data_IF_975130305004
#
_entry.id   IF_975130305004
#
_cell.length_a   1.000
_cell.length_b   1.000
_cell.length_c   1.000
_cell.angle_alpha   90.00
_cell.angle_beta   90.00
_cell.angle_gamma   90.00
#
_symmetry.space_group_name_H-M   'P 1'
#
loop_
_entity.id
_entity.type
_entity.pdbx_description
1 polymer ?
#
# COMPACT_ATOMS: atom_id res chain seq x y z
N UNK A 1 -0.42 32.77 -5.67
CA UNK A 1 0.28 31.96 -5.92
C UNK A 1 0.01 30.41 -6.83
N UNK A 2 0.38 30.19 -8.13
CA UNK A 2 -0.16 29.21 -9.03
C UNK A 2 0.67 28.07 -8.60
N UNK A 3 0.26 27.21 -8.06
CA UNK A 3 0.18 26.09 -8.33
C UNK A 3 0.20 24.84 -9.84
N UNK A 4 1.04 24.45 -10.35
CA UNK A 4 1.29 23.09 -11.51
C UNK A 4 0.32 22.60 -11.41
N UNK A 5 -0.97 22.57 -11.44
CA UNK A 5 -1.65 20.98 -11.40
C UNK A 5 -1.08 20.10 -12.59
N UNK A 6 -0.13 19.33 -11.89
CA UNK A 6 0.72 18.21 -12.96
C UNK A 6 -0.42 17.39 -13.00
N UNK A 7 -1.04 17.27 -14.40
CA UNK A 7 -1.72 15.85 -14.66
C UNK A 7 -1.38 14.82 -14.16
N UNK A 8 -1.89 13.30 -13.39
CA UNK A 8 -1.64 12.50 -12.92
C UNK A 8 -1.66 11.50 -14.16
N UNK A 9 0.07 12.15 -14.60
CA UNK A 9 0.29 11.13 -15.58
C UNK A 9 0.17 9.52 -15.42
N UNK A 10 0.44 8.91 -16.94
CA UNK A 10 0.27 7.59 -17.04
C UNK A 10 1.61 7.08 -15.82
N UNK A 11 2.75 7.50 -16.19
CA UNK A 11 3.43 7.70 -15.15
C UNK A 11 3.40 7.22 -13.86
N UNK A 12 2.70 8.66 -13.36
CA UNK A 12 2.80 8.82 -12.06
C UNK A 12 1.50 7.46 -11.52
N UNK A 13 0.97 6.95 -12.17
CA UNK A 13 -0.13 5.79 -11.70
C UNK A 13 0.86 4.44 -11.64
N UNK A 14 1.22 4.12 -12.74
CA UNK A 14 2.18 3.39 -12.84
C UNK A 14 3.42 3.07 -11.37
N UNK A 15 4.18 3.93 -10.87
CA UNK A 15 4.75 4.42 -9.95
C UNK A 15 3.78 4.66 -8.84
N UNK A 16 2.61 4.58 -8.39
CA UNK A 16 1.79 4.60 -7.31
C UNK A 16 1.26 2.84 -7.24
N UNK A 17 1.14 2.23 -8.32
CA UNK A 17 0.47 1.04 -8.12
C UNK A 17 1.91 0.13 -8.12
N UNK A 18 2.91 0.00 -8.45
CA UNK A 18 4.46 -0.50 -8.41
C UNK A 18 4.18 -0.26 -6.72
N UNK A 19 4.37 0.71 -5.92
CA UNK A 19 4.74 1.23 -4.60
C UNK A 19 3.59 0.61 -3.87
N UNK A 20 2.49 0.70 -3.94
CA UNK A 20 1.38 -0.14 -3.49
C UNK A 20 1.55 -1.81 -3.07
N UNK A 21 1.84 -2.15 -4.63
CA UNK A 21 2.28 -3.73 -4.63
C UNK A 21 3.62 -4.11 -3.85
N UNK A 22 4.63 -3.27 -3.64
CA UNK A 22 5.70 -3.44 -3.24
C UNK A 22 5.42 -3.64 -1.40
N UNK A 23 4.60 -2.62 -1.17
CA UNK A 23 4.38 -2.79 0.41
C UNK A 23 3.23 -3.63 0.67
N UNK A 24 2.66 -4.21 0.03
CA UNK A 24 1.86 -5.26 0.08
C UNK A 24 2.16 -6.47 0.33
N UNK A 25 3.34 -6.63 -0.77
CA UNK A 25 4.06 -7.95 -0.21
C UNK A 25 4.97 -7.95 0.34
N UNK A 26 5.62 -6.96 0.99
CA UNK A 26 6.56 -6.66 2.61
C UNK A 26 5.39 -6.97 3.55
N UNK A 27 4.28 -6.44 3.80
CA UNK A 27 3.43 -6.68 4.71
C UNK A 27 2.71 -8.51 5.15
N UNK A 28 2.41 -8.45 4.00
CA UNK A 28 1.94 -9.96 3.75
C UNK A 28 3.24 -11.19 3.96
N UNK A 29 4.67 -10.17 3.71
CA UNK A 29 5.53 -11.60 3.89
C UNK A 29 5.68 -11.32 5.65
N UNK A 30 5.98 -10.44 5.77
CA UNK A 30 6.15 -9.78 7.53
C UNK A 30 4.64 -11.42 8.05
N UNK A 31 3.45 -10.84 7.96
CA UNK A 31 2.00 -11.70 8.42
C UNK A 31 2.66 -13.15 8.33
N UNK A 32 3.36 -13.70 7.02
CA UNK A 32 3.73 -15.35 7.21
C UNK A 32 4.74 -16.04 7.89
N UNK A 33 5.51 -14.71 8.05
CA UNK A 33 6.51 -15.25 8.85
C UNK A 33 6.95 -14.88 10.37
N UNK A 34 5.40 -14.30 11.07
CA UNK A 34 4.69 -14.17 12.35
C UNK A 34 5.17 -12.70 12.60
N UNK A 35 5.96 -11.76 12.01
CA UNK A 35 6.64 -10.96 12.15
C UNK A 35 5.39 -9.34 12.29
N UNK A 36 5.86 -8.69 13.14
CA UNK A 36 5.08 -7.56 14.12
C UNK A 36 5.64 -6.38 12.71
N UNK A 37 4.29 -5.50 12.02
CA UNK A 37 4.97 -4.32 11.70
C UNK A 37 4.46 -2.70 12.80
N UNK A 38 5.11 -2.16 12.43
CA UNK A 38 4.72 -0.39 13.86
C UNK A 38 3.89 0.24 11.82
N UNK A 39 2.99 0.77 12.35
CA UNK A 39 2.37 1.91 11.88
C UNK A 39 2.13 3.55 12.18
N UNK A 40 1.81 4.41 10.93
CA UNK A 40 1.14 5.47 11.94
C UNK A 40 -0.50 5.19 11.69
N UNK A 41 -1.66 5.60 13.34
CA UNK A 41 -2.59 5.30 12.81
C UNK A 41 -3.24 5.99 13.61
N UNK A 42 -4.40 7.55 13.70
CA UNK A 42 -5.12 7.92 14.31
C UNK A 42 -4.16 8.61 15.18
N UNK A 43 -2.67 9.34 14.87
CA UNK A 43 -1.97 10.58 15.77
C UNK A 43 -1.09 9.87 16.38
N UNK A 44 -1.13 8.77 16.43
CA UNK A 44 0.10 7.37 17.07
C UNK A 44 0.81 6.47 15.82
N UNK A 45 2.26 6.01 16.71
CA UNK A 45 2.57 4.00 16.22
C UNK A 45 1.46 3.31 17.07
N UNK A 46 1.18 2.35 16.17
CA UNK A 46 0.28 1.13 16.47
C UNK A 46 0.73 0.20 16.04
N UNK A 47 1.47 -0.86 16.59
CA UNK A 47 2.22 -2.02 16.11
C UNK A 47 0.78 -3.39 16.17
N UNK A 48 1.12 -4.05 14.60
CA UNK A 48 -0.01 -4.73 14.71
C UNK A 48 1.00 -6.00 14.65
N UNK A 49 0.62 -7.38 15.47
CA UNK A 49 1.16 -8.63 15.19
C UNK A 49 0.75 -9.31 13.75
N UNK A 50 1.01 -10.57 13.83
CA UNK A 50 0.79 -11.10 12.05
C UNK A 50 -0.27 -11.86 12.33
N UNK A 51 -0.75 -11.98 13.55
CA UNK A 51 -2.19 -12.45 13.79
C UNK A 51 -3.12 -11.05 13.20
N UNK A 52 -3.09 -9.97 13.43
CA UNK A 52 -4.00 -8.73 13.30
C UNK A 52 -3.66 -8.36 11.71
N UNK A 53 -2.64 -8.57 11.18
CA UNK A 53 -2.94 -8.15 9.68
C UNK A 53 -3.71 -9.39 8.66
N UNK A 54 -4.56 -8.46 8.11
CA UNK A 54 -5.30 -10.08 7.49
C UNK A 54 -4.42 -9.62 5.86
N UNK A 55 -4.75 -11.35 5.56
CA UNK A 55 -4.10 -12.06 4.78
C UNK A 55 -4.27 -11.20 3.16
N UNK A 56 -3.38 -10.70 2.69
CA UNK A 56 -3.93 -10.74 1.30
C UNK A 56 -4.55 -10.87 -0.07
N UNK A 57 -5.88 -10.34 -0.37
CA UNK A 57 -6.66 -10.43 -0.90
C UNK A 57 -6.62 -9.89 -2.41
N UNK A 58 -5.80 -11.12 -3.20
CA UNK A 58 -6.01 -10.63 -4.46
C UNK A 58 -6.85 -9.76 -5.81
N UNK A 59 -8.41 -9.60 -4.82
CA UNK A 59 -9.28 -8.47 -5.02
C UNK A 59 -9.44 -7.57 -4.96
N UNK A 60 -8.31 -6.53 -4.34
CA UNK A 60 -7.75 -5.50 -3.55
C UNK A 60 -6.58 -4.90 -4.31
N UNK A 61 -6.45 -5.78 -5.91
CA UNK A 61 -5.48 -5.09 -6.72
C UNK A 61 -6.38 -3.35 -7.40
N UNK A 62 -5.52 -2.58 -7.59
CA UNK A 62 -6.05 -1.54 -8.12
C UNK A 62 -6.75 -2.19 -9.71
N UNK A 63 -8.02 -2.09 -9.92
CA UNK A 63 -8.85 -2.74 -11.40
C UNK A 63 -7.74 -1.47 -12.40
N UNK A 64 -6.91 -2.14 -13.64
CA UNK A 64 -6.42 -1.78 -14.12
C UNK A 64 -7.43 -1.12 -15.54
N UNK A 65 -7.13 0.61 -15.13
CA UNK A 65 -8.61 1.65 -15.19
C UNK A 65 -8.29 1.10 -17.32
N UNK A 66 -9.09 0.77 -17.85
CA UNK A 66 -9.35 0.21 -19.18
C UNK A 66 -9.16 1.85 -19.95
N UNK A 67 -7.97 1.21 -21.15
CA UNK A 67 -7.59 2.21 -21.65
C UNK A 67 -8.51 3.14 -22.81
#
# INVERSE_FOLDING_TARGET
>A
MNNPHIPLSELHQQIDAGVKQAIANSIERHRKLGESISIWKDGKVVTLTADQIPPFSSTDQPQEQPR
#
